data_IF_705632540388
#
_entry.id   IF_705632540388
#
_cell.length_a   1.000
_cell.length_b   1.000
_cell.length_c   1.000
_cell.angle_alpha   90.00
_cell.angle_beta   90.00
_cell.angle_gamma   90.00
#
_symmetry.space_group_name_H-M   'P 1'
#
loop_
_entity.id
_entity.type
_entity.pdbx_description
1 polymer ?
#
# COMPACT_ATOMS: atom_id res chain seq x y z
N UNK A 1 -6.88 -23.99 69.62
CA UNK A 1 -6.74 -23.12 68.97
C UNK A 1 -5.19 -22.52 68.19
N UNK A 2 -4.29 -23.59 68.00
CA UNK A 2 -3.19 -23.03 67.37
C UNK A 2 -3.20 -23.64 65.99
N UNK A 3 -3.59 -24.85 65.47
CA UNK A 3 -3.84 -25.07 64.39
C UNK A 3 -4.85 -24.20 63.35
N UNK A 4 -5.90 -23.52 63.33
CA UNK A 4 -6.44 -22.76 62.62
C UNK A 4 -5.46 -21.53 62.41
N UNK A 5 -4.56 -21.35 62.84
CA UNK A 5 -4.01 -19.77 62.37
C UNK A 5 -2.72 -20.20 61.68
N UNK A 6 -2.14 -21.61 61.74
CA UNK A 6 -1.43 -21.59 60.45
C UNK A 6 -2.18 -22.26 59.02
N UNK A 7 -3.20 -22.24 59.35
CA UNK A 7 -3.96 -22.33 57.74
C UNK A 7 -4.04 -21.36 57.21
N UNK A 8 -4.63 -20.12 58.24
CA UNK A 8 -4.90 -18.65 57.27
C UNK A 8 -3.89 -18.01 57.02
N UNK A 9 -2.80 -18.30 57.63
CA UNK A 9 -1.61 -17.64 57.25
C UNK A 9 -0.55 -18.27 55.77
N UNK A 10 -1.31 -19.42 55.92
CA UNK A 10 -0.75 -20.18 54.57
C UNK A 10 -1.66 -20.03 53.23
N UNK A 11 -2.93 -19.86 53.50
CA UNK A 11 -3.80 -19.23 52.32
C UNK A 11 -3.18 -17.80 52.23
N UNK A 12 -3.22 -17.07 53.42
CA UNK A 12 -2.65 -15.33 52.38
C UNK A 12 -1.39 -15.28 52.09
N UNK A 13 -0.57 -16.02 51.71
CA UNK A 13 0.92 -16.37 51.30
C UNK A 13 0.44 -16.40 49.91
N UNK A 14 -0.39 -17.71 49.66
CA UNK A 14 -1.01 -18.19 48.38
C UNK A 14 -1.37 -17.03 46.92
N UNK A 15 -2.80 -16.64 48.28
CA UNK A 15 -3.26 -15.24 47.54
C UNK A 15 -2.13 -14.14 47.00
N UNK A 16 -1.27 -13.93 47.75
CA UNK A 16 -0.59 -12.92 47.50
C UNK A 16 0.64 -13.12 46.58
N UNK A 17 1.20 -14.21 46.40
CA UNK A 17 1.60 -14.59 45.09
C UNK A 17 1.21 -15.29 43.64
N UNK A 18 -0.39 -15.43 43.95
CA UNK A 18 -0.98 -15.26 42.77
C UNK A 18 -1.47 -14.04 42.15
N UNK A 19 -1.40 -13.02 43.21
CA UNK A 19 -1.80 -11.77 42.62
C UNK A 19 -1.02 -10.73 42.13
N UNK A 20 0.47 -11.55 42.46
CA UNK A 20 1.73 -11.06 41.97
C UNK A 20 2.64 -11.74 41.15
N UNK A 21 1.91 -12.76 40.50
CA UNK A 21 2.44 -13.62 39.14
C UNK A 21 1.30 -12.82 38.30
N UNK A 22 -0.16 -12.87 38.51
CA UNK A 22 -1.10 -12.03 37.76
C UNK A 22 -1.20 -10.32 36.84
N UNK A 23 -0.44 -10.02 37.94
CA UNK A 23 -0.12 -8.67 37.95
C UNK A 23 1.11 -8.12 36.85
N UNK A 24 2.16 -9.41 37.27
CA UNK A 24 3.13 -9.35 36.18
C UNK A 24 3.35 -9.59 34.92
N UNK A 25 2.65 -10.61 34.59
CA UNK A 25 1.63 -11.06 33.16
C UNK A 25 1.18 -10.13 32.48
N UNK A 26 0.44 -9.36 33.25
CA UNK A 26 -1.13 -8.50 32.87
C UNK A 26 0.44 -7.32 32.41
N UNK A 27 1.51 -6.58 33.20
CA UNK A 27 1.88 -5.71 32.77
C UNK A 27 3.17 -6.08 31.70
N UNK A 28 3.56 -7.25 31.75
CA UNK A 28 4.57 -7.81 30.77
C UNK A 28 3.56 -8.00 28.93
N UNK A 29 2.53 -8.60 30.01
CA UNK A 29 1.61 -8.60 27.74
C UNK A 29 1.49 -7.36 27.68
N UNK A 30 0.74 -6.30 28.15
CA UNK A 30 1.04 -4.89 28.05
C UNK A 30 2.03 -4.33 27.80
N UNK A 31 3.14 -4.41 28.32
CA UNK A 31 4.68 -3.88 27.26
C UNK A 31 4.92 -4.55 26.30
N UNK A 32 4.36 -5.99 25.76
CA UNK A 32 4.31 -6.46 24.70
C UNK A 32 3.60 -5.38 23.24
N UNK A 33 2.75 -5.16 24.08
CA UNK A 33 1.74 -4.60 23.19
C UNK A 33 1.87 -3.09 23.22
N UNK A 34 2.70 -2.02 23.82
CA UNK A 34 2.85 -0.87 23.75
C UNK A 34 4.08 -0.92 21.96
N UNK A 35 3.46 0.49 21.40
CA UNK A 35 3.92 0.50 20.21
C UNK A 35 5.44 0.83 20.30
N UNK A 36 6.21 1.22 20.28
CA UNK A 36 7.39 1.19 20.27
C UNK A 36 7.67 2.62 20.07
N UNK A 37 7.24 3.91 20.98
CA UNK A 37 7.35 5.18 20.73
C UNK A 37 8.23 5.97 20.37
N UNK A 38 9.65 5.67 20.53
CA UNK A 38 11.15 6.14 20.07
C UNK A 38 10.96 5.95 19.02
N UNK A 39 10.96 4.82 18.64
CA UNK A 39 11.19 4.28 17.08
C UNK A 39 10.01 5.11 16.14
N UNK A 40 9.02 5.08 16.54
CA UNK A 40 7.75 6.05 15.98
C UNK A 40 8.34 7.34 15.54
N UNK A 41 8.84 7.79 16.60
CA UNK A 41 9.38 9.31 16.38
C UNK A 41 10.54 9.81 15.57
N UNK A 42 11.19 8.80 15.50
CA UNK A 42 12.80 8.73 14.90
C UNK A 42 11.89 8.63 13.45
N UNK A 43 11.41 7.64 13.05
CA UNK A 43 10.69 7.44 11.53
C UNK A 43 9.94 8.54 11.29
N UNK A 44 8.85 9.06 11.98
CA UNK A 44 7.92 10.55 11.62
C UNK A 44 8.84 11.76 11.16
N UNK A 45 9.73 11.83 12.18
CA UNK A 45 10.77 13.15 12.11
C UNK A 45 11.56 12.73 10.96
N UNK A 46 11.84 11.47 10.02
CA UNK A 46 12.55 11.33 8.90
C UNK A 46 11.59 11.58 7.75
N UNK A 47 10.47 10.75 8.02
CA UNK A 47 9.28 10.78 6.64
C UNK A 47 8.75 12.31 6.28
N UNK A 48 8.47 13.04 7.76
CA UNK A 48 8.17 14.63 7.65
C UNK A 48 9.30 15.13 6.62
N UNK A 49 10.51 14.87 7.18
CA UNK A 49 11.85 15.76 5.73
C UNK A 49 11.48 15.71 4.53
N UNK A 50 11.17 14.07 4.45
CA UNK A 50 10.93 13.41 2.71
C UNK A 50 9.72 14.49 2.39
N UNK A 51 8.49 14.47 3.06
CA UNK A 51 7.18 14.73 2.87
C UNK A 51 7.53 16.35 2.24
N UNK A 52 8.29 16.98 3.11
CA UNK A 52 8.47 18.62 3.16
C UNK A 52 9.23 18.68 1.39
N UNK A 53 10.53 18.16 0.88
CA UNK A 53 10.92 18.01 0.33
C UNK A 53 10.34 17.97 -1.13
N UNK A 54 9.31 16.61 -0.84
CA UNK A 54 8.29 16.57 -2.03
C UNK A 54 6.80 17.90 -1.91
N UNK A 55 7.05 18.49 -1.12
CA UNK A 55 5.55 19.46 -1.07
C UNK A 55 4.30 18.99 -0.59
N UNK A 56 5.07 17.72 0.08
CA UNK A 56 3.82 17.16 0.46
C UNK A 56 3.43 17.56 2.24
N UNK A 57 2.07 17.85 2.59
CA UNK A 57 1.57 17.56 3.90
C UNK A 57 0.90 16.66 4.07
N UNK A 58 0.71 16.18 5.26
CA UNK A 58 0.29 14.92 5.94
C UNK A 58 -1.34 15.47 5.97
N UNK A 59 -2.73 14.97 5.46
CA UNK A 59 -4.27 15.04 6.32
C UNK A 59 -4.61 14.13 6.54
N UNK A 60 -5.47 14.46 7.52
CA UNK A 60 -6.15 13.16 8.20
C UNK A 60 -7.97 13.14 7.86
N UNK A 61 -8.55 12.31 7.55
CA UNK A 61 -10.33 12.25 7.11
C UNK A 61 -10.46 11.20 7.72
N UNK A 62 -12.05 11.55 8.65
CA UNK A 62 -13.66 9.79 9.31
C UNK A 62 -14.13 10.49 8.24
N UNK A 63 -14.10 9.01 7.59
CA UNK A 63 -15.45 8.38 6.66
C UNK A 63 -15.59 6.97 7.01
N UNK A 64 -17.09 7.49 7.53
CA UNK A 64 -17.80 6.01 8.30
C UNK A 64 -16.25 5.55 9.52
N UNK A 65 -16.16 4.13 9.36
CA UNK A 65 -14.98 3.70 10.65
C UNK A 65 -13.57 3.52 10.03
N UNK A 66 -13.08 4.28 8.79
CA UNK A 66 -12.06 4.25 8.58
C UNK A 66 -11.67 6.17 9.05
N UNK A 67 -10.68 5.88 9.56
CA UNK A 67 -9.76 7.19 9.84
C UNK A 67 -8.35 7.50 9.18
N UNK A 68 -8.84 7.94 7.87
CA UNK A 68 -7.59 8.09 6.56
C UNK A 68 -7.15 8.73 7.09
N UNK A 69 -5.45 8.51 6.85
CA UNK A 69 -4.50 9.56 6.62
C UNK A 69 -3.57 9.82 5.41
N UNK A 70 -3.41 10.65 4.70
CA UNK A 70 -3.18 10.83 3.06
C UNK A 70 -1.93 11.95 3.09
N UNK A 71 -1.58 12.28 2.22
CA UNK A 71 -0.46 13.44 1.84
C UNK A 71 -0.97 13.49 0.73
N UNK A 72 -1.02 14.77 1.04
CA UNK A 72 -1.18 16.02 -0.10
C UNK A 72 -0.72 17.27 -0.47
N UNK A 73 -0.42 17.33 -2.10
CA UNK A 73 0.53 18.70 -2.45
C UNK A 73 0.09 18.78 -3.60
N UNK A 74 0.94 19.69 -4.28
CA UNK A 74 0.56 21.06 -5.30
C UNK A 74 0.07 21.51 -5.19
N UNK A 75 -0.53 21.93 -6.21
CA UNK A 75 -2.27 23.19 -6.19
C UNK A 75 -3.40 22.68 -6.58
N UNK A 76 -4.05 22.35 -5.77
CA UNK A 76 -5.32 21.91 -6.25
C UNK A 76 -6.29 22.47 -7.17
N UNK A 77 -5.87 23.36 -8.11
CA UNK A 77 -5.73 24.24 -9.64
C UNK A 77 -5.69 23.17 -10.67
N UNK A 78 -4.76 22.43 -10.10
CA UNK A 78 -3.87 20.99 -11.36
C UNK A 78 -4.76 20.11 -11.64
N UNK A 79 -4.27 19.12 -12.73
CA UNK A 79 -5.20 18.14 -12.62
C UNK A 79 -4.60 16.78 -11.06
N UNK A 80 -5.24 16.13 -11.28
CA UNK A 80 -5.43 15.38 -10.04
C UNK A 80 -4.20 13.86 -10.22
N UNK A 81 -3.37 14.02 -9.39
CA UNK A 81 -2.78 12.55 -9.56
C UNK A 81 -3.01 11.55 -7.94
N UNK A 82 -3.69 10.47 -7.67
CA UNK A 82 -3.65 9.32 -6.80
C UNK A 82 -2.76 8.44 -7.00
N UNK A 83 -1.80 7.85 -5.85
CA UNK A 83 -0.77 7.34 -5.86
C UNK A 83 -0.71 6.04 -4.97
N UNK A 84 -1.31 4.70 -5.04
CA UNK A 84 -1.72 4.07 -4.09
C UNK A 84 -0.51 2.67 -3.82
N UNK A 85 0.17 2.68 -2.30
CA UNK A 85 1.00 1.52 -2.63
C UNK A 85 0.65 0.24 -2.44
N UNK A 86 1.67 -0.54 -2.72
CA UNK A 86 1.56 -1.64 -1.93
C UNK A 86 1.15 -2.60 -0.82
N UNK A 87 1.44 -3.65 -0.91
CA UNK A 87 1.04 -4.27 0.47
C UNK A 87 2.53 -3.98 1.71
N UNK A 88 1.49 -3.83 2.54
CA UNK A 88 2.77 -3.66 4.17
C UNK A 88 3.42 -2.33 3.71
N UNK A 89 2.42 -1.62 3.14
CA UNK A 89 3.35 -0.45 2.24
C UNK A 89 2.33 0.74 3.12
N UNK A 90 2.98 2.30 2.97
CA UNK A 90 2.74 3.80 3.42
C UNK A 90 2.95 4.67 2.02
N UNK A 91 2.24 5.31 2.27
CA UNK A 91 2.10 6.47 1.36
C UNK A 91 3.73 7.35 0.91
N UNK A 92 4.38 7.08 2.48
CA UNK A 92 5.69 7.85 2.23
C UNK A 92 6.71 6.49 1.36
N UNK A 93 6.11 5.44 0.56
CA UNK A 93 6.97 4.78 -0.46
C UNK A 93 7.05 5.87 -1.91
N UNK A 94 5.89 6.66 -1.75
CA UNK A 94 5.81 7.68 -3.19
C UNK A 94 6.55 9.18 -3.10
N UNK A 95 7.33 9.44 -1.65
CA UNK A 95 7.57 10.52 -1.62
C UNK A 95 8.51 11.13 -2.40
N UNK A 96 9.80 10.13 -2.87
CA UNK A 96 10.65 10.14 -3.88
C UNK A 96 10.07 10.53 -5.09
N UNK A 97 8.67 9.98 -5.76
CA UNK A 97 8.79 10.17 -6.78
C UNK A 97 8.06 11.54 -7.01
N UNK A 98 6.81 12.09 -5.88
CA UNK A 98 6.10 12.80 -5.59
C UNK A 98 7.02 14.12 -5.67
N UNK A 99 7.86 14.18 -5.51
CA UNK A 99 8.43 15.54 -5.82
C UNK A 99 8.80 16.24 -6.93
N UNK A 100 9.13 15.03 -8.36
CA UNK A 100 8.67 15.03 -9.46
C UNK A 100 7.46 16.00 -9.99
N UNK A 101 6.18 15.31 -9.30
CA UNK A 101 4.80 15.26 -9.55
C UNK A 101 4.18 17.16 -9.06
N UNK A 102 4.64 17.34 -7.56
CA UNK A 102 4.12 18.24 -7.01
C UNK A 102 4.07 19.24 -7.29
N UNK A 103 5.32 19.90 -8.52
CA UNK A 103 5.74 21.40 -8.95
C UNK A 103 4.06 21.04 -10.27
N UNK A 104 3.73 19.86 -10.83
CA UNK A 104 2.93 20.18 -11.55
C UNK A 104 1.55 19.43 -11.88
N UNK A 105 1.06 18.74 -10.83
CA UNK A 105 -0.11 18.27 -10.27
C UNK A 105 -0.37 18.18 -9.09
N UNK A 106 -1.56 18.11 -8.83
CA UNK A 106 -2.20 18.35 -7.61
C UNK A 106 -2.08 16.67 -6.57
N UNK A 107 -1.29 16.13 -5.82
CA UNK A 107 -1.16 15.16 -5.55
C UNK A 107 -1.59 14.42 -4.28
N UNK A 108 -2.38 13.22 -4.21
CA UNK A 108 -3.19 12.64 -2.97
C UNK A 108 -2.32 11.39 -3.33
N UNK A 109 -1.78 10.89 -1.66
CA UNK A 109 -1.38 9.54 -1.34
C UNK A 109 -2.08 9.27 -0.14
N UNK A 110 -2.78 8.54 -0.06
CA UNK A 110 -3.77 7.84 0.52
C UNK A 110 -3.09 6.45 1.37
N UNK A 111 -2.50 6.35 2.98
CA UNK A 111 -2.46 5.07 3.29
C UNK A 111 -3.90 4.33 2.94
N UNK A 112 -3.63 3.05 2.39
CA UNK A 112 -4.85 2.54 1.95
C UNK A 112 -5.22 1.53 3.29
N UNK A 113 -6.59 1.35 4.07
CA UNK A 113 -7.04 1.13 4.66
C UNK A 113 -5.54 -0.30 5.51
N UNK A 114 -5.88 -0.42 6.72
CA UNK A 114 -4.91 -0.64 7.45
C UNK A 114 -3.17 -0.80 7.62
N UNK A 115 -2.84 -0.16 6.35
CA UNK A 115 -1.91 0.57 5.88
C UNK A 115 -0.98 1.83 7.05
N UNK A 116 0.03 1.96 6.89
CA UNK A 116 0.23 3.31 7.55
C UNK A 116 -0.16 3.59 8.71
N UNK A 117 -0.68 4.76 8.41
CA UNK A 117 -1.26 5.45 9.52
C UNK A 117 -3.11 5.57 9.64
N UNK A 118 -3.42 5.25 8.20
CA UNK A 118 -5.06 5.21 8.85
C UNK A 118 -4.85 3.34 9.44
N UNK A 119 -6.01 3.94 10.07
CA UNK A 119 -6.51 2.91 11.38
C UNK A 119 -8.16 2.37 10.55
N UNK A 120 -8.55 1.57 11.00
CA UNK A 120 -10.23 0.25 10.83
C UNK A 120 -10.36 -0.43 11.62
N UNK A 121 -11.35 -0.74 11.94
CA UNK A 121 -11.56 -2.10 13.03
C UNK A 121 -11.13 -3.17 13.29
N UNK A 122 -11.09 -3.88 14.14
CA UNK A 122 -10.29 -5.05 13.96
C UNK A 122 -10.72 -6.02 12.93
N UNK A 123 -12.18 -5.88 12.41
CA UNK A 123 -12.89 -6.83 11.86
C UNK A 123 -13.29 -6.51 10.43
N UNK A 124 -12.30 -5.12 10.11
CA UNK A 124 -12.39 -4.40 8.34
C UNK A 124 -12.24 -5.70 7.70
N UNK A 125 -13.43 -5.63 6.65
CA UNK A 125 -12.90 -6.19 5.20
C UNK A 125 -12.24 -5.78 4.54
N UNK A 126 -10.90 -6.44 4.44
CA UNK A 126 -9.54 -6.06 3.39
C UNK A 126 -9.44 -6.52 2.16
N UNK A 127 -10.63 -6.99 1.17
CA UNK A 127 -10.98 -7.06 0.54
C UNK A 127 -10.91 -6.13 -1.14
N UNK A 128 -10.70 -6.76 -1.89
CA UNK A 128 -10.39 -5.57 -2.98
C UNK A 128 -11.53 -4.94 -3.32
N UNK A 129 -12.73 -5.64 -3.58
CA UNK A 129 -14.01 -4.65 -3.55
C UNK A 129 -14.03 -3.70 -2.71
N UNK A 130 -14.13 -4.38 -1.43
CA UNK A 130 -14.62 -3.25 -0.12
C UNK A 130 -13.08 -2.26 -0.07
N UNK A 131 -11.90 -2.43 -0.15
CA UNK A 131 -11.02 -1.50 -0.09
C UNK A 131 -11.04 -0.06 -1.16
N UNK A 132 -11.23 -0.82 -2.61
CA UNK A 132 -11.66 -0.19 -3.52
C UNK A 132 -12.54 0.93 -3.43
N UNK A 133 -14.08 0.44 -3.00
CA UNK A 133 -15.34 1.24 -2.30
C UNK A 133 -14.92 2.10 -1.44
N UNK A 134 -14.09 1.64 -0.38
CA UNK A 134 -13.50 2.78 0.86
C UNK A 134 -12.72 3.91 -0.09
N UNK A 135 -11.47 3.82 -1.02
CA UNK A 135 -11.06 4.67 -1.95
C UNK A 135 -11.95 5.52 -2.66
N UNK A 136 -13.08 4.86 -3.45
CA UNK A 136 -13.96 5.79 -4.05
C UNK A 136 -14.96 7.01 -2.64
N UNK A 137 -15.18 6.33 -1.87
CA UNK A 137 -15.93 7.68 -0.88
C UNK A 137 -14.79 8.51 -0.31
N UNK A 138 -13.68 8.33 -0.32
CA UNK A 138 -12.14 8.94 0.12
C UNK A 138 -12.52 10.29 -1.13
N UNK A 139 -11.73 9.60 -2.07
CA UNK A 139 -11.91 10.62 -3.52
C UNK A 139 -13.12 11.41 -3.71
N UNK A 140 -14.50 10.98 -3.64
CA UNK A 140 -15.71 11.82 -3.65
C UNK A 140 -15.57 13.14 -2.41
N UNK A 141 -15.14 12.21 -1.52
CA UNK A 141 -14.99 13.56 -0.21
C UNK A 141 -14.44 14.62 -0.88
N UNK A 142 -13.20 14.12 -1.33
CA UNK A 142 -12.22 15.32 -1.71
C UNK A 142 -12.69 16.39 -2.94
N UNK A 143 -13.74 15.17 -3.76
CA UNK A 143 -14.18 16.36 -4.82
C UNK A 143 -13.67 15.99 -6.13
N UNK A 144 -12.67 14.65 -6.18
CA UNK A 144 -11.71 14.52 -7.29
C UNK A 144 -12.20 13.49 -8.40
N UNK A 145 -13.53 13.00 -8.06
CA UNK A 145 -14.20 12.27 -8.90
C UNK A 145 -14.42 12.39 -10.40
N UNK A 146 -13.77 13.36 -10.95
CA UNK A 146 -13.36 13.61 -12.26
C UNK A 146 -12.16 14.07 -13.16
N UNK A 147 -11.40 13.37 -14.10
CA UNK A 147 -10.56 13.70 -14.90
C UNK A 147 -9.27 13.46 -13.24
N UNK A 148 -9.02 12.03 -12.68
CA UNK A 148 -8.69 11.68 -11.86
C UNK A 148 -7.10 10.87 -12.51
N UNK A 149 -6.26 11.29 -12.31
CA UNK A 149 -4.82 10.18 -12.68
C UNK A 149 -4.66 9.48 -11.70
N UNK A 150 -4.84 8.10 -12.13
CA UNK A 150 -4.12 6.89 -11.11
C UNK A 150 -3.89 6.14 -10.99
N UNK A 151 -2.85 5.81 -10.33
CA UNK A 151 -1.64 5.48 -10.36
C UNK A 151 -1.23 4.20 -9.09
N UNK A 152 -0.54 2.45 -9.49
CA UNK A 152 -0.77 1.79 -8.27
C UNK A 152 0.84 1.38 -8.44
N UNK A 153 0.90 0.79 -7.48
CA UNK A 153 1.88 -0.34 -6.64
C UNK A 153 1.99 -1.72 -6.37
N UNK A 154 2.09 -2.45 -7.02
CA UNK A 154 1.70 -3.87 -6.68
C UNK A 154 -0.09 -4.50 -6.09
N UNK A 155 0.12 -4.40 -4.94
CA UNK A 155 -1.21 -4.62 -4.41
C UNK A 155 -1.97 -3.53 -4.70
N UNK A 156 -2.13 -1.66 -4.65
CA UNK A 156 -2.45 -0.56 -5.10
C UNK A 156 -2.29 -0.64 -6.50
N UNK A 157 -1.57 -1.57 -7.17
CA UNK A 157 -1.84 -1.89 -8.74
C UNK A 157 -3.30 -2.80 -8.90
N UNK A 158 -3.78 -3.48 -8.22
CA UNK A 158 -5.04 -4.28 -8.30
C UNK A 158 -5.80 -3.42 -7.93
N UNK A 159 -5.80 -2.67 -7.27
CA UNK A 159 -6.93 -1.44 -6.39
C UNK A 159 -7.18 -0.43 -7.56
N UNK A 160 -6.25 -0.03 -8.27
CA UNK A 160 -6.10 0.75 -9.05
C UNK A 160 -7.22 0.20 -10.56
N UNK A 161 -6.55 -1.26 -11.17
CA UNK A 161 -7.18 -1.31 -11.95
C UNK A 161 -8.84 -1.55 -11.54
N UNK A 162 -9.27 -2.35 -10.44
CA UNK A 162 -10.46 -2.55 -9.81
C UNK A 162 -11.32 -1.14 -10.03
N UNK A 163 -11.02 0.08 -9.58
CA UNK A 163 -11.12 1.52 -9.43
C UNK A 163 -11.33 1.95 -11.18
N UNK A 164 -10.57 1.85 -11.82
CA UNK A 164 -11.25 2.52 -12.99
C UNK A 164 -11.84 1.32 -13.05
N UNK A 165 -11.97 0.15 -13.54
CA UNK A 165 -12.78 -0.51 -14.10
C UNK A 165 -14.50 -0.70 -13.51
N UNK A 166 -14.41 -0.15 -12.39
CA UNK A 166 -15.11 -0.03 -11.82
C UNK A 166 -16.19 1.73 -11.94
N UNK A 167 -15.44 2.64 -11.69
CA UNK A 167 -15.35 4.35 -12.24
C UNK A 167 -14.57 4.55 -13.58
N UNK A 168 -15.13 4.38 -14.85
CA UNK A 168 -14.57 4.71 -15.84
C UNK A 168 -14.57 6.03 -15.81
N UNK A 169 -15.56 6.33 -15.80
CA UNK A 169 -15.88 8.41 -15.72
C UNK A 169 -14.74 9.20 -15.19
N UNK A 170 -14.16 8.51 -13.48
CA UNK A 170 -13.88 9.34 -12.88
C UNK A 170 -12.36 9.13 -13.78
N UNK A 171 -11.22 7.99 -14.00
CA UNK A 171 -10.26 7.57 -14.21
C UNK A 171 -9.99 8.44 -15.82
N UNK A 172 -9.46 9.30 -15.76
CA UNK A 172 -8.28 10.01 -17.17
C UNK A 172 -7.59 9.51 -17.48
N UNK A 173 -6.18 8.69 -16.63
CA UNK A 173 -5.35 7.72 -16.86
C UNK A 173 -5.12 6.75 -15.68
N UNK A 174 -4.61 5.63 -15.82
CA UNK A 174 -4.22 4.47 -15.52
C UNK A 174 -2.68 4.30 -14.85
N UNK A 175 -1.72 4.29 -13.85
CA UNK A 175 -0.36 3.93 -14.22
C UNK A 175 0.15 3.09 -13.49
N UNK A 176 0.28 1.87 -14.01
CA UNK A 176 0.50 0.18 -13.04
C UNK A 176 1.95 0.01 -12.80
N UNK A 177 2.92 -0.12 -12.07
CA UNK A 177 4.07 -0.03 -11.51
C UNK A 177 4.13 -1.33 -10.34
N UNK A 178 4.33 -2.36 -11.54
CA UNK A 178 4.94 -3.62 -11.24
C UNK A 178 4.12 -4.14 -10.18
N UNK A 179 2.43 -4.44 -11.20
CA UNK A 179 1.11 -4.02 -10.39
C UNK A 179 0.88 -5.88 -10.27
N UNK A 180 0.41 -5.88 -8.99
CA UNK A 180 -0.37 -7.29 -8.27
C UNK A 180 -1.28 -7.36 -9.83
N UNK A 181 -1.60 -8.48 -9.53
CA UNK A 181 -2.98 -9.25 -10.27
C UNK A 181 -2.80 -11.13 -10.49
N UNK A 182 -3.69 -11.44 -11.35
CA UNK A 182 -3.97 -12.51 -11.58
C UNK A 182 -4.03 -13.16 -13.03
N UNK A 183 -2.53 -13.57 -12.70
CA UNK A 183 -1.60 -13.92 -14.03
C UNK A 183 -1.74 -15.54 -14.89
N UNK A 184 -1.80 -15.76 -15.89
CA UNK A 184 -1.67 -16.71 -16.42
C UNK A 184 -0.28 -17.02 -16.32
N UNK A 185 0.73 -16.60 -16.91
CA UNK A 185 1.64 -16.84 -17.89
C UNK A 185 2.87 -16.35 -16.86
N UNK A 186 2.40 -14.92 -15.95
CA UNK A 186 3.70 -14.28 -15.03
C UNK A 186 3.89 -15.27 -13.41
N UNK A 187 4.38 -15.84 -13.47
CA UNK A 187 4.21 -17.23 -12.34
C UNK A 187 5.59 -16.96 -11.52
N UNK A 188 5.44 -16.59 -10.09
CA UNK A 188 6.69 -16.93 -9.68
C UNK A 188 5.87 -17.69 -8.22
N UNK A 189 7.09 -18.02 -7.10
CA UNK A 189 6.72 -18.47 -6.06
C UNK A 189 5.55 -18.01 -5.01
N UNK A 190 5.63 -16.42 -5.68
CA UNK A 190 5.00 -15.75 -4.29
C UNK A 190 3.25 -15.36 -5.37
N UNK A 191 3.26 -15.71 -6.78
CA UNK A 191 1.98 -15.68 -7.29
C UNK A 191 1.32 -17.29 -7.31
N UNK A 192 1.86 -18.34 -6.88
CA UNK A 192 1.26 -19.38 -6.86
C UNK A 192 0.94 -19.93 -5.60
N UNK A 193 1.61 -19.27 -4.86
CA UNK A 193 1.51 -19.60 -3.48
C UNK A 193 1.36 -18.76 -2.48
N UNK A 194 -0.07 -17.73 -2.55
CA UNK A 194 -0.13 -16.54 -1.24
C UNK A 194 0.59 -16.42 -0.44
N UNK A 195 0.50 -18.04 0.80
CA UNK A 195 1.28 -18.36 2.26
C UNK A 195 2.54 -17.85 1.47
N UNK A 196 3.27 -17.38 0.69
CA UNK A 196 5.00 -16.99 0.06
C UNK A 196 4.90 -16.15 1.01
N UNK A 197 3.70 -14.96 0.33
CA UNK A 197 4.04 -13.68 0.89
C UNK A 197 4.19 -13.44 2.47
N UNK A 198 4.46 -14.24 2.87
CA UNK A 198 4.22 -14.24 4.74
C UNK A 198 5.87 -14.20 4.98
N UNK A 199 6.75 -14.75 3.86
CA UNK A 199 8.33 -14.78 3.94
C UNK A 199 8.55 -13.33 4.14
N UNK A 200 7.62 -12.11 3.56
CA UNK A 200 8.02 -11.09 2.99
C UNK A 200 7.67 -10.19 4.57
N UNK A 201 7.60 -10.91 5.62
CA UNK A 201 6.89 -10.04 6.78
C UNK A 201 8.07 -9.84 7.48
N UNK A 202 8.60 -8.69 7.99
CA UNK A 202 9.37 -8.87 9.33
C UNK A 202 9.30 -8.80 10.31
N UNK A 203 9.78 -10.26 10.96
CA UNK A 203 9.56 -11.11 12.39
C UNK A 203 10.39 -10.63 13.18
N UNK A 204 11.17 -10.13 13.00
CA UNK A 204 12.96 -10.68 14.11
C UNK A 204 13.60 -9.80 13.23
N UNK A 205 14.90 -9.59 14.11
CA UNK A 205 16.18 -8.62 14.14
C UNK A 205 17.19 -9.13 12.70
N UNK A 206 17.74 -8.58 11.87
CA UNK A 206 17.99 -8.87 10.55
C UNK A 206 16.98 -9.05 9.02
N UNK A 207 15.66 -9.64 9.34
CA UNK A 207 14.53 -9.67 8.55
C UNK A 207 14.30 -8.29 7.09
N UNK A 208 14.53 -7.18 7.95
CA UNK A 208 14.48 -6.24 6.94
C UNK A 208 15.58 -5.71 5.89
N UNK A 209 16.54 -6.07 6.20
CA UNK A 209 18.00 -6.33 5.19
C UNK A 209 17.53 -7.39 4.30
N UNK A 210 17.06 -8.62 4.53
CA UNK A 210 16.71 -9.25 3.72
C UNK A 210 15.99 -9.12 2.66
N UNK A 211 14.37 -8.81 3.33
CA UNK A 211 13.28 -7.65 2.52
C UNK A 211 14.05 -6.97 1.65
N UNK A 212 14.33 -5.43 1.74
CA UNK A 212 15.38 -5.03 1.42
C UNK A 212 15.42 -5.57 0.22
N UNK A 213 16.67 -6.58 0.16
CA UNK A 213 16.88 -7.22 -0.73
C UNK A 213 16.39 -8.11 -1.91
N UNK A 214 15.40 -8.68 -1.34
CA UNK A 214 14.10 -9.60 -2.03
C UNK A 214 13.21 -8.31 -2.73
N UNK A 215 12.37 -6.94 -1.95
CA UNK A 215 12.22 -6.20 -3.05
C UNK A 215 12.96 -5.41 -3.96
N UNK A 216 14.67 -5.10 -4.11
CA UNK A 216 15.21 -4.43 -4.72
C UNK A 216 16.23 -4.99 -4.92
N UNK A 217 16.71 -4.62 -6.28
CA UNK A 217 18.37 -5.35 -6.87
C UNK A 217 19.25 -3.97 -6.38
N UNK A 218 18.81 -2.88 -6.25
CA UNK A 218 19.74 -1.82 -5.42
C UNK A 218 18.83 -0.83 -4.56
N UNK A 219 18.55 -1.62 -3.17
CA UNK A 219 18.26 -1.22 -2.14
C UNK A 219 18.70 0.27 -1.96
N UNK A 220 18.33 1.26 -1.60
CA UNK A 220 18.86 2.51 -0.77
C UNK A 220 19.46 2.77 0.26
N UNK A 221 20.42 3.53 0.50
CA UNK A 221 21.01 3.44 1.48
C UNK A 221 20.31 3.95 2.81
N UNK A 222 19.80 3.42 4.31
CA UNK A 222 18.77 3.70 4.59
C UNK A 222 19.71 4.40 6.16
N UNK A 223 19.54 5.39 6.71
CA UNK A 223 20.14 5.50 8.22
C UNK A 223 20.39 4.82 9.17
N UNK A 224 21.37 4.16 9.83
CA UNK A 224 21.14 2.91 10.73
C UNK A 224 19.80 3.39 12.20
N UNK A 225 19.91 4.24 12.48
CA UNK A 225 18.82 4.85 13.75
C UNK A 225 17.05 4.21 12.70
N UNK A 226 17.61 5.08 11.78
CA UNK A 226 15.94 4.89 10.81
C UNK A 226 15.84 3.33 10.22
N UNK A 227 16.84 2.35 10.20
CA UNK A 227 16.93 1.29 9.85
C UNK A 227 16.24 0.32 10.55
N UNK A 228 16.86 0.64 12.03
CA UNK A 228 16.98 -0.22 13.71
C UNK A 228 15.52 0.30 13.66
N UNK A 229 15.17 1.20 13.61
CA UNK A 229 13.76 2.06 14.23
C UNK A 229 12.35 1.55 13.58
N UNK A 230 12.55 1.49 12.02
CA UNK A 230 11.93 0.54 10.96
C UNK A 230 11.10 -0.51 11.50
N UNK A 231 12.62 -1.45 11.67
CA UNK A 231 12.88 -2.84 11.40
C UNK A 231 11.89 -3.17 12.88
N UNK A 232 11.79 -2.64 13.92
CA UNK A 232 11.35 -2.85 15.33
C UNK A 232 9.69 -2.98 15.10
N UNK A 233 9.20 -1.40 14.52
CA UNK A 233 8.05 -1.38 14.01
C UNK A 233 7.13 -2.17 13.24
N UNK A 234 7.88 -2.48 12.17
CA UNK A 234 7.55 -3.88 11.44
C UNK A 234 7.61 -5.31 11.97
N UNK A 235 8.33 -5.52 13.00
CA UNK A 235 8.65 -6.99 13.85
C UNK A 235 6.95 -6.68 15.05
N UNK A 236 6.82 -5.23 15.50
CA UNK A 236 5.84 -4.93 16.24
C UNK A 236 4.38 -5.52 15.37
N UNK A 237 4.41 -5.24 13.85
CA UNK A 237 2.69 -5.24 13.19
C UNK A 237 3.28 -7.21 12.33
N UNK A 238 4.06 -7.64 12.45
CA UNK A 238 4.09 -8.92 11.83
C UNK A 238 2.98 -9.77 12.02
N UNK A 239 1.90 -9.95 12.89
CA UNK A 239 0.80 -10.94 13.56
C UNK A 239 -0.21 -9.89 12.54
N UNK A 240 -0.05 -8.67 12.65
CA UNK A 240 -1.28 -8.19 11.82
C UNK A 240 -1.12 -8.41 9.87
N UNK A 241 -0.12 -7.88 9.60
CA UNK A 241 0.99 -7.72 8.25
C UNK A 241 0.23 -10.04 7.90
N UNK A 242 0.53 -10.34 8.95
CA UNK A 242 0.65 -11.91 8.82
C UNK A 242 -0.98 -11.80 8.33
N UNK A 243 -2.21 -11.93 9.33
CA UNK A 243 -3.78 -11.48 8.96
C UNK A 243 -4.18 -11.08 7.61
N UNK A 244 -3.49 -9.49 7.38
CA UNK A 244 -3.52 -9.01 6.22
C UNK A 244 -3.35 -10.62 4.95
N UNK A 245 -2.14 -10.64 5.06
CA UNK A 245 -1.70 -12.14 4.11
C UNK A 245 -2.82 -12.77 3.50
N UNK A 246 -3.36 -13.23 5.02
CA UNK A 246 -4.44 -14.71 4.68
C UNK A 246 -5.71 -14.54 3.89
N UNK A 247 -6.16 -12.93 4.85
CA UNK A 247 -7.11 -12.11 3.73
C UNK A 247 -7.09 -12.29 2.11
N UNK A 248 -5.99 -12.04 1.90
CA UNK A 248 -5.50 -11.54 0.83
C UNK A 248 -5.51 -13.22 0.16
N UNK A 249 -4.88 -14.11 0.45
CA UNK A 249 -4.83 -14.86 0.16
C UNK A 249 -5.94 -16.05 -0.31
N UNK A 250 -7.39 -15.84 0.75
CA UNK A 250 -8.36 -16.29 0.71
C UNK A 250 -9.25 -15.78 -0.97
N UNK A 251 -8.75 -14.47 -1.94
CA UNK A 251 -9.10 -13.38 -2.95
C UNK A 251 -9.32 -14.45 -4.05
N UNK A 252 -7.53 -15.01 -3.68
CA UNK A 252 -6.87 -16.27 -4.92
C UNK A 252 -8.13 -17.37 -5.23
N UNK A 253 -9.03 -17.55 -4.12
CA UNK A 253 -9.86 -18.76 -4.43
C UNK A 253 -11.34 -18.29 -4.65
N UNK A 254 -11.29 -17.02 -5.14
CA UNK A 254 -12.60 -16.08 -5.44
C UNK A 254 -12.54 -15.93 -6.74
N UNK A 255 -11.36 -14.85 -7.32
CA UNK A 255 -10.86 -14.76 -8.39
C UNK A 255 -9.93 -15.57 -9.51
N UNK A 256 -9.95 -15.60 -10.55
CA UNK A 256 -9.15 -16.32 -11.44
C UNK A 256 -8.77 -15.79 -12.65
N UNK A 257 -7.71 -15.74 -13.11
CA UNK A 257 -7.10 -15.41 -14.68
C UNK A 257 -8.19 -14.93 -15.46
N UNK A 258 -9.28 -15.47 -15.76
CA UNK A 258 -9.79 -15.41 -16.61
C UNK A 258 -10.88 -14.06 -16.10
N UNK A 259 -11.59 -14.15 -14.89
CA UNK A 259 -12.17 -13.36 -14.37
C UNK A 259 -11.42 -11.88 -14.31
N UNK A 260 -9.81 -11.37 -13.62
CA UNK A 260 -8.99 -10.54 -13.89
C UNK A 260 -8.65 -10.19 -15.35
N UNK A 261 -9.13 -11.06 -16.36
CA UNK A 261 -8.91 -10.39 -17.90
C UNK A 261 -10.39 -9.88 -18.18
N UNK A 262 -11.33 -10.32 -17.65
CA UNK A 262 -12.21 -9.85 -17.77
C UNK A 262 -12.35 -7.84 -17.27
N UNK A 263 -12.05 -8.14 -16.21
CA UNK A 263 -11.94 -7.05 -15.64
C UNK A 263 -10.78 -5.98 -16.17
N UNK A 264 -9.77 -6.26 -16.66
CA UNK A 264 -9.00 -5.64 -17.21
C UNK A 264 -9.16 -4.76 -18.52
N UNK A 265 -10.15 -5.85 -19.51
CA UNK A 265 -10.41 -5.10 -20.42
C UNK A 265 -11.96 -4.22 -20.51
N UNK A 266 -12.41 -4.48 -19.35
CA UNK A 266 -13.65 -2.84 -19.01
C UNK A 266 -12.98 -1.72 -18.68
N UNK A 267 -11.53 -1.61 -18.46
CA UNK A 267 -10.92 -0.36 -18.26
C UNK A 267 -10.49 0.13 -19.66
N UNK A 268 -11.57 1.52 -19.49
CA UNK A 268 -11.57 2.65 -20.66
C UNK A 268 -10.64 3.45 -20.87
N UNK A 269 -9.81 3.68 -19.67
CA UNK A 269 -8.55 4.39 -19.64
C UNK A 269 -7.14 4.43 -20.08
N UNK A 270 -6.33 5.15 -20.69
CA UNK A 270 -5.01 5.00 -21.45
C UNK A 270 -4.66 4.41 -20.26
N UNK A 271 -3.45 3.44 -20.09
CA UNK A 271 -2.72 3.02 -19.20
C UNK A 271 -1.10 2.94 -19.77
N UNK A 272 -0.58 3.30 -18.91
CA UNK A 272 1.14 2.93 -18.48
C UNK A 272 1.15 2.00 -17.43
N UNK A 273 2.42 0.80 -18.13
CA UNK A 273 2.91 -0.29 -17.33
C UNK A 273 4.04 -0.20 -17.47
N UNK A 274 4.67 -0.21 -16.15
CA UNK A 274 5.84 0.16 -15.69
C UNK A 274 6.74 -0.42 -14.75
N UNK A 275 7.94 -1.47 -15.39
CA UNK A 275 8.14 -2.98 -14.45
C UNK A 275 9.80 -2.78 -14.21
N UNK A 276 10.21 -3.19 -13.32
CA UNK A 276 11.71 -3.71 -13.29
C UNK A 276 11.75 -5.17 -13.59
N UNK A 277 12.63 -5.17 -14.40
CA UNK A 277 13.16 -6.38 -14.32
C UNK A 277 13.64 -7.57 -13.70
N UNK A 278 14.32 -6.98 -12.80
CA UNK A 278 14.75 -8.05 -11.27
C UNK A 278 13.91 -8.40 -10.21
N UNK A 279 12.14 -7.72 -10.78
CA UNK A 279 11.06 -7.91 -9.91
C UNK A 279 11.34 -9.75 -9.50
N UNK A 280 11.11 -10.21 -8.70
CA UNK A 280 11.23 -11.11 -7.91
C UNK A 280 9.95 -11.81 -7.55
N UNK A 281 9.44 -10.90 -6.93
CA UNK A 281 7.98 -10.54 -6.34
C UNK A 281 6.92 -11.04 -7.27
N UNK A 282 6.57 -10.43 -8.73
CA UNK A 282 6.21 -10.45 -9.62
C UNK A 282 6.52 -10.78 -11.33
N UNK A 283 6.90 -11.70 -11.60
CA UNK A 283 7.68 -11.36 -12.95
C UNK A 283 7.03 -10.48 -13.58
N UNK A 284 8.16 -9.96 -14.39
CA UNK A 284 8.66 -8.84 -15.02
C UNK A 284 7.56 -9.52 -16.60
N UNK A 285 7.16 -10.68 -16.81
CA UNK A 285 6.61 -11.33 -18.24
C UNK A 285 4.74 -10.54 -17.88
N UNK A 286 4.30 -10.40 -16.54
CA UNK A 286 3.53 -9.62 -16.06
C UNK A 286 3.03 -8.98 -16.54
N UNK A 287 4.01 -7.62 -17.37
CA UNK A 287 3.78 -6.35 -17.83
C UNK A 287 3.31 -6.61 -19.27
N UNK A 288 3.78 -7.42 -20.08
CA UNK A 288 3.47 -7.85 -21.34
C UNK A 288 2.13 -8.41 -21.32
N UNK A 289 1.70 -9.49 -20.09
CA UNK A 289 0.13 -10.13 -20.14
C UNK A 289 -0.45 -8.75 -20.05
N UNK A 290 -0.77 -8.09 -19.25
CA UNK A 290 -1.31 -6.90 -18.75
C UNK A 290 -1.69 -5.87 -20.20
N UNK A 291 -0.55 -6.01 -20.87
CA UNK A 291 -0.64 -5.12 -22.55
C UNK A 291 -1.55 -5.55 -22.86
N UNK A 292 -1.40 -7.07 -23.11
CA UNK A 292 -2.52 -7.84 -24.15
C UNK A 292 -3.95 -7.10 -23.67
N UNK A 293 -4.26 -7.24 -22.40
CA UNK A 293 -5.80 -7.41 -21.35
C UNK A 293 -6.11 -6.10 -21.39
N UNK A 294 -5.24 -4.83 -21.94
CA UNK A 294 -6.11 -3.79 -21.51
C UNK A 294 -6.52 -3.46 -23.20
N UNK A 295 -7.18 -2.22 -23.15
CA UNK A 295 -8.05 -1.35 -24.79
C UNK A 295 -6.83 -0.70 -24.96
N UNK A 296 -6.43 0.23 -24.05
CA UNK A 296 -5.31 1.45 -24.29
C UNK A 296 -4.01 1.32 -23.70
N UNK A 297 -3.35 0.25 -23.70
CA UNK A 297 -2.18 -0.13 -23.05
C UNK A 297 -0.95 0.73 -23.84
N UNK A 298 -0.14 1.41 -23.42
CA UNK A 298 1.10 1.99 -24.35
C UNK A 298 2.33 0.39 -24.15
N UNK A 299 3.35 0.01 -24.97
CA UNK A 299 4.15 -0.58 -24.40
C UNK A 299 5.05 -0.13 -23.64
N UNK A 300 5.12 -1.47 -22.64
CA UNK A 300 5.27 -1.68 -21.18
C UNK A 300 7.01 -1.43 -21.40
N UNK A 301 7.58 -0.31 -19.98
CA UNK A 301 8.74 0.44 -19.84
C UNK A 301 8.93 -0.68 -18.99
N UNK A 302 10.43 -1.41 -19.18
CA UNK A 302 10.84 -2.43 -18.60
C UNK A 302 12.01 -1.83 -18.01
N UNK A 303 12.84 -1.54 -16.77
CA UNK A 303 14.07 -0.57 -16.27
C UNK A 303 14.91 -2.21 -15.78
N UNK A 304 15.69 -1.42 -16.59
CA UNK A 304 17.01 -2.51 -15.84
C UNK A 304 17.86 -2.38 -14.87
N UNK A 305 17.89 -3.63 -14.30
CA UNK A 305 18.72 -3.57 -12.53
C UNK A 305 17.59 -2.60 -11.08
N UNK A 306 16.59 -2.91 -12.31
CA UNK A 306 15.48 -2.62 -10.99
C UNK A 306 14.72 -3.58 -10.54
N UNK A 307 14.17 -3.84 -9.01
CA UNK A 307 13.37 -4.91 -8.45
C UNK A 307 11.93 -4.49 -8.70
N UNK A 308 11.13 -5.19 -7.32
CA UNK A 308 10.07 -4.73 -7.37
C UNK A 308 9.35 -3.80 -6.89
N UNK A 309 10.41 -2.61 -6.04
CA UNK A 309 9.93 -1.13 -5.56
C UNK A 309 10.43 0.35 -6.29
N UNK A 310 10.34 0.24 -7.90
CA UNK A 310 10.80 1.04 -9.01
C UNK A 310 10.87 2.71 -7.74
N UNK A 311 9.95 2.96 -7.36
CA UNK A 311 9.69 4.43 -7.38
C UNK A 311 10.26 4.44 -5.88
N UNK A 312 10.76 3.70 -4.83
CA UNK A 312 11.85 3.88 -4.41
C UNK A 312 13.97 3.71 -4.46
N UNK A 313 13.82 2.82 -5.98
CA UNK A 313 14.79 2.45 -6.02
C UNK A 313 15.39 3.35 -7.42
N UNK A 314 14.45 3.65 -8.14
CA UNK A 314 14.70 4.53 -9.61
C UNK A 314 13.65 5.18 -9.82
N UNK A 315 13.43 6.32 -8.78
CA UNK A 315 12.47 7.04 -8.52
C UNK A 315 12.67 8.30 -9.81
N UNK A 316 13.71 8.55 -10.46
CA UNK A 316 13.84 9.49 -11.93
C UNK A 316 13.36 8.99 -13.29
N UNK A 317 13.76 7.35 -13.47
CA UNK A 317 13.60 6.77 -14.19
C UNK A 317 12.23 6.28 -14.44
N UNK A 318 11.67 6.15 -12.86
CA UNK A 318 9.60 6.41 -13.39
C UNK A 318 9.16 7.62 -13.54
N UNK A 319 9.84 9.31 -13.27
CA UNK A 319 9.34 9.65 -13.16
C UNK A 319 9.87 10.56 -14.93
N UNK A 320 11.13 9.88 -15.29
CA UNK A 320 10.81 9.82 -16.88
C UNK A 320 9.86 9.53 -17.65
N UNK A 321 9.35 8.58 -17.23
CA UNK A 321 8.40 8.08 -18.15
C UNK A 321 6.80 8.42 -17.80
N UNK A 322 6.64 8.41 -16.55
CA UNK A 322 5.85 8.99 -16.03
C UNK A 322 5.40 10.63 -16.28
N UNK A 323 6.11 11.63 -16.54
CA UNK A 323 5.68 12.91 -16.92
C UNK A 323 4.98 13.22 -17.83
N UNK A 324 5.46 12.40 -19.08
CA UNK A 324 4.84 12.48 -20.38
C UNK A 324 3.97 12.11 -21.02
N UNK A 325 3.77 10.45 -19.82
CA UNK A 325 2.38 10.32 -20.16
C UNK A 325 1.25 10.94 -19.13
N UNK A 326 1.38 11.77 -18.37
CA UNK A 326 0.37 12.46 -17.38
C UNK A 326 -0.03 13.86 -18.52
N UNK A 327 1.61 14.45 -19.22
CA UNK A 327 1.18 15.12 -19.76
C UNK A 327 0.04 14.88 -21.43
N UNK A 328 0.61 13.56 -21.82
CA UNK A 328 -0.06 13.16 -23.18
C UNK A 328 -1.97 12.81 -23.04
N UNK A 329 -1.89 11.96 -21.74
CA UNK A 329 -3.35 11.66 -21.38
C UNK A 329 -3.84 13.15 -20.73
N UNK A 330 -3.72 13.67 -20.55
CA UNK A 330 -4.36 15.45 -19.80
C UNK A 330 -5.28 15.63 -21.24
N UNK A 331 -3.98 15.85 -21.75
CA UNK A 331 -4.99 16.82 -23.66
C UNK A 331 -5.89 15.64 -24.27
N UNK A 332 -6.42 14.43 -23.71
CA UNK A 332 -7.12 13.60 -24.20
C UNK A 332 -8.42 14.15 -23.87
N UNK A 333 -9.61 13.98 -24.65
CA UNK A 333 -10.70 13.99 -23.97
C UNK A 333 -11.61 12.77 -23.04
N UNK A 334 -11.76 12.68 -22.43
CA UNK A 334 -12.07 11.05 -21.59
C UNK A 334 -13.33 10.88 -22.87
N UNK A 335 -13.35 9.57 -23.41
CA UNK A 335 -13.88 9.27 -24.70
C UNK A 335 -15.97 8.83 -24.35
N UNK A 336 -15.80 8.74 -22.59
CA UNK A 336 -17.18 8.51 -22.46
C UNK A 336 -17.72 9.98 -21.95
N UNK A 337 -16.85 11.13 -21.27
CA UNK A 337 -17.52 12.59 -21.38
C UNK A 337 -18.67 12.97 -22.41
N UNK A 338 -18.74 12.64 -23.44
CA UNK A 338 -19.30 13.04 -24.74
C UNK A 338 -20.33 11.95 -24.67
N UNK A 339 -20.57 11.19 -24.26
CA UNK A 339 -21.46 10.37 -23.87
C UNK A 339 -22.90 10.68 -22.72
N UNK A 340 -22.35 12.13 -21.93
CA UNK A 340 -23.35 12.15 -20.72
C UNK A 340 -23.86 13.37 -21.00
N UNK A 341 -23.78 13.64 -22.07
CA UNK A 341 -24.53 15.24 -22.91
C UNK A 341 -26.09 14.62 -22.67
N UNK A 342 -26.53 15.78 -22.11
CA UNK A 342 -28.29 15.29 -21.72
C UNK A 342 -29.10 14.76 -23.32
N UNK A 343 -29.77 14.10 -23.67
CA UNK A 343 -30.67 14.41 -24.42
C UNK A 343 -31.41 15.29 -24.13
N UNK A 344 -31.37 16.13 -25.35
CA UNK A 344 -32.35 17.74 -25.02
C UNK A 344 -33.82 17.45 -25.81
#
# INVERSE_FOLDING_TARGET
MHQVKSKLFRLMQLATCFSLVALSNTTQAALIKAKPQKEIAIIEQYMQRERQTAGLTTRHMQLGDVKWVYSEGGSTQKPTVVLLHGLTGSRDHWNRLAQFLTPHYHVIIPDLPHNGDTHVPEHFNLDLPNVTAQLRLLIEKLGLENDLHLAGHSLGGSIATLYAAEYPFDTQSLFLLNSAGIYKKAITNYTQNPNQLKKLIVSRPGDLEDLMHELMQNPPQVPYPLKVAREKLLIARADDNARMIEQLAMLNRIYTPDSFARLTRSVEAPTLILWGKQDKIISATAANELQGLFKRAEQPVLLNNVGHVPMLEAERQVAQHYLPFLAKTQQLKNPLADKLLPLN
#
